data_IF_639576668664
#
_entry.id   IF_639576668664
#
_cell.length_a   1.000
_cell.length_b   1.000
_cell.length_c   1.000
_cell.angle_alpha   90.00
_cell.angle_beta   90.00
_cell.angle_gamma   90.00
#
_symmetry.space_group_name_H-M   'P 1'
#
loop_
_entity.id
_entity.type
_entity.pdbx_description
1 polymer ?
#
# COMPACT_ATOMS: atom_id res chain seq x y z
N UNK A 1 -5.61 10.08 18.23
CA UNK A 1 -4.24 9.55 18.04
C UNK A 1 -3.98 9.96 16.98
N UNK A 2 -2.51 10.64 16.71
CA UNK A 2 -2.24 10.98 15.51
C UNK A 2 -0.80 10.55 14.89
N UNK A 3 -0.76 9.24 15.45
CA UNK A 3 0.43 8.39 14.57
C UNK A 3 -0.32 7.67 13.40
N UNK A 4 0.59 7.14 12.52
CA UNK A 4 -0.09 5.89 11.75
C UNK A 4 -0.25 4.41 12.35
N UNK A 5 -1.43 4.28 11.78
CA UNK A 5 -1.83 2.79 12.26
C UNK A 5 -1.70 2.03 10.92
N UNK A 6 -1.92 0.70 10.98
CA UNK A 6 -2.25 0.05 10.36
C UNK A 6 -3.00 -0.15 9.71
N UNK A 7 -4.64 0.50 9.94
CA UNK A 7 -5.35 0.73 9.76
C UNK A 7 -5.45 1.85 8.66
N UNK A 8 -4.34 2.79 9.04
CA UNK A 8 -4.12 4.13 8.22
C UNK A 8 -3.55 3.83 6.51
N UNK A 9 -2.81 2.89 6.88
CA UNK A 9 -1.80 2.28 5.86
C UNK A 9 -2.97 1.34 4.78
N UNK A 10 -3.14 0.76 5.23
CA UNK A 10 -4.02 0.10 4.49
C UNK A 10 -5.78 1.03 3.68
N UNK A 11 -5.76 1.96 4.34
CA UNK A 11 -6.38 3.13 3.50
C UNK A 11 -6.46 3.79 3.07
N UNK A 12 -4.51 4.37 3.27
CA UNK A 12 -3.63 4.63 2.02
C UNK A 12 -3.46 3.24 0.66
N UNK A 13 -3.40 2.18 1.13
CA UNK A 13 -3.20 1.44 -0.41
C UNK A 13 -4.73 1.39 -0.98
N UNK A 14 -5.71 1.12 0.03
CA UNK A 14 -7.19 1.62 -0.68
C UNK A 14 -7.66 2.44 -1.83
N UNK A 15 -6.84 3.82 -1.17
CA UNK A 15 -7.12 4.85 -1.98
C UNK A 15 -6.26 4.92 -3.02
N UNK A 16 -4.80 4.09 -3.41
CA UNK A 16 -4.43 4.00 -4.47
C UNK A 16 -5.10 3.29 -5.37
N UNK A 17 -6.11 2.10 -4.98
CA UNK A 17 -6.52 1.01 -5.52
C UNK A 17 -8.40 1.83 -6.08
N UNK A 18 -8.93 2.52 -5.60
CA UNK A 18 -9.61 3.30 -5.95
C UNK A 18 -9.63 4.35 -6.80
N UNK A 19 -8.09 4.94 -7.15
CA UNK A 19 -7.66 5.79 -8.19
C UNK A 19 -6.93 4.64 -9.36
N UNK A 20 -7.24 3.87 -9.60
CA UNK A 20 -6.74 2.81 -10.17
C UNK A 20 -5.50 2.93 -10.74
N UNK A 21 -4.24 3.62 -9.67
CA UNK A 21 -2.73 3.91 -9.45
C UNK A 21 -2.38 2.44 -9.51
N UNK A 22 -2.73 1.41 -8.74
CA UNK A 22 -2.44 -0.11 -8.36
C UNK A 22 -3.03 -0.98 -10.17
N UNK A 23 -3.95 -0.58 -11.06
CA UNK A 23 -4.51 -1.62 -11.94
C UNK A 23 -3.87 -1.01 -12.73
N UNK A 24 -4.10 0.08 -13.14
CA UNK A 24 -2.98 0.72 -14.38
C UNK A 24 -1.83 0.14 -15.33
N UNK A 25 -0.84 0.27 -14.11
CA UNK A 25 0.04 -0.34 -14.31
C UNK A 25 -0.05 -1.90 -15.23
N UNK A 26 -0.74 -2.41 -14.73
CA UNK A 26 -0.97 -3.95 -14.96
C UNK A 26 -1.08 -4.12 -16.74
N UNK A 27 -1.64 -3.25 -17.24
CA UNK A 27 -2.40 -2.88 -18.47
C UNK A 27 -0.80 -2.44 -19.41
N UNK A 28 -0.03 -2.22 -18.76
CA UNK A 28 1.45 -1.64 -19.44
C UNK A 28 2.52 -2.30 -19.49
N UNK A 29 2.78 -3.20 -17.92
CA UNK A 29 3.81 -4.07 -17.71
C UNK A 29 4.70 -3.34 -16.73
N UNK A 30 4.49 -2.23 -16.31
CA UNK A 30 4.92 -0.88 -15.33
C UNK A 30 4.63 -1.45 -13.98
N UNK A 31 5.63 -1.44 -12.81
CA UNK A 31 5.62 -1.62 -11.32
C UNK A 31 6.03 -0.33 -11.31
N UNK A 32 4.85 0.36 -10.32
CA UNK A 32 5.37 1.28 -9.57
C UNK A 32 5.61 0.92 -8.07
N UNK A 33 6.26 -0.37 -7.51
CA UNK A 33 7.00 -0.52 -6.87
C UNK A 33 8.38 -0.67 -6.60
N UNK A 34 8.95 -0.17 -5.56
CA UNK A 34 8.57 -0.58 -4.19
C UNK A 34 7.53 1.02 -4.09
N UNK A 35 6.07 0.79 -3.11
CA UNK A 35 5.79 1.64 -2.85
C UNK A 35 6.09 2.43 -1.76
N UNK A 36 6.42 3.78 -1.17
CA UNK A 36 6.33 4.49 -0.14
C UNK A 36 5.43 4.71 0.65
N UNK A 37 4.86 4.65 1.60
CA UNK A 37 3.63 4.70 2.41
C UNK A 37 3.74 6.03 3.52
N UNK A 38 2.70 6.99 3.78
CA UNK A 38 2.67 7.98 4.96
C UNK A 38 3.14 7.41 6.08
N UNK A 39 4.16 7.24 6.71
CA UNK A 39 4.32 7.26 8.09
C UNK A 39 4.19 8.32 9.03
N UNK A 40 3.07 8.67 9.76
CA UNK A 40 3.16 9.97 10.62
C UNK A 40 3.86 8.71 12.05
N UNK A 41 4.91 9.55 12.99
CA UNK A 41 5.13 9.15 13.81
C UNK A 41 5.38 9.85 15.08
N UNK A 42 5.84 9.60 16.66
CA UNK A 42 6.00 10.87 17.88
C UNK A 42 7.11 11.62 17.44
N UNK A 43 7.19 12.89 17.60
CA UNK A 43 8.16 13.77 18.15
C UNK A 43 8.92 13.55 18.76
N UNK A 44 10.10 13.92 18.94
CA UNK A 44 11.16 14.76 20.03
C UNK A 44 10.92 14.23 21.54
N UNK A 45 9.75 15.08 21.61
CA UNK A 45 9.10 15.34 22.69
C UNK A 45 7.88 14.08 23.73
N UNK A 46 7.29 13.36 22.13
CA UNK A 46 6.26 12.35 22.87
C UNK A 46 6.74 11.24 22.42
N UNK A 47 8.14 11.14 22.36
CA UNK A 47 9.29 10.01 22.43
C UNK A 47 9.31 9.85 24.20
N UNK A 48 9.46 11.01 24.63
CA UNK A 48 10.19 11.42 26.12
C UNK A 48 8.98 10.79 27.28
N UNK A 49 7.96 11.61 26.44
CA UNK A 49 6.72 12.28 27.38
C UNK A 49 5.44 10.64 27.43
N UNK A 50 5.88 10.02 26.06
CA UNK A 50 4.52 8.71 26.47
C UNK A 50 5.27 7.51 25.66
N UNK A 51 6.22 7.18 26.73
CA UNK A 51 6.89 5.62 26.29
C UNK A 51 6.31 4.82 26.20
N UNK A 52 4.94 4.36 26.86
CA UNK A 52 3.90 3.65 26.31
C UNK A 52 3.71 3.37 25.61
N UNK A 53 2.64 4.32 24.98
CA UNK A 53 1.95 4.94 23.76
C UNK A 53 3.18 4.18 22.49
N UNK A 54 4.39 4.76 22.65
CA UNK A 54 5.29 4.75 21.44
C UNK A 54 5.19 3.20 21.52
N UNK A 55 5.56 2.56 22.39
CA UNK A 55 6.01 1.19 22.64
C UNK A 55 4.71 0.32 21.58
N UNK A 56 3.79 0.57 22.32
CA UNK A 56 2.50 -0.06 21.72
C UNK A 56 2.24 0.25 20.27
N UNK A 57 2.69 1.72 19.93
CA UNK A 57 2.22 1.95 18.50
C UNK A 57 3.48 0.89 17.63
N UNK A 58 5.02 1.00 18.18
CA UNK A 58 5.88 0.04 17.22
C UNK A 58 5.23 -1.33 16.95
N UNK A 59 4.91 -1.61 18.74
CA UNK A 59 4.26 -3.42 18.68
C UNK A 59 3.17 -3.32 17.60
N UNK A 60 2.15 -2.84 17.62
CA UNK A 60 1.06 -2.66 16.39
C UNK A 60 1.41 -2.30 15.14
N UNK A 61 2.93 -1.81 14.40
CA UNK A 61 2.87 -1.81 13.33
C UNK A 61 3.41 -3.13 13.15
N UNK A 62 4.81 -3.33 13.71
CA UNK A 62 5.27 -4.92 13.67
C UNK A 62 4.28 -5.82 13.87
N UNK A 63 3.47 -5.96 14.38
CA UNK A 63 2.32 -7.33 14.60
C UNK A 63 1.52 -6.89 13.04
N UNK A 64 1.52 -6.25 12.59
CA UNK A 64 0.17 -5.98 11.32
C UNK A 64 1.40 -5.97 10.35
N UNK A 65 2.93 -6.23 10.46
CA UNK A 65 3.62 -6.36 9.57
C UNK A 65 3.76 -7.37 8.64
N UNK A 66 4.21 -7.62 7.64
CA UNK A 66 4.06 -8.61 6.36
C UNK A 66 3.67 -8.39 4.87
N UNK A 67 2.54 -7.28 5.10
CA UNK A 67 2.41 -6.60 3.71
C UNK A 67 3.01 -5.58 3.30
N UNK A 68 3.83 -5.08 4.56
CA UNK A 68 4.67 -4.18 4.49
C UNK A 68 6.38 -4.22 5.08
N UNK A 69 7.24 -4.03 4.88
CA UNK A 69 8.39 -3.69 5.20
C UNK A 69 8.82 -2.24 6.26
N UNK A 70 9.14 -2.57 7.14
CA UNK A 70 9.38 -1.26 7.96
C UNK A 70 10.58 -0.80 8.52
N UNK A 71 11.22 0.36 7.80
CA UNK A 71 12.46 0.64 7.53
C UNK A 71 12.83 1.31 9.05
N UNK A 72 13.55 1.63 9.76
CA UNK A 72 14.35 1.43 11.27
C UNK A 72 15.05 2.60 11.09
N UNK A 73 15.13 4.00 12.08
CA UNK A 73 16.25 4.60 12.25
C UNK A 73 16.25 4.24 13.97
N UNK A 74 17.84 4.71 13.71
CA UNK A 74 18.28 4.58 15.10
C UNK A 74 18.38 6.12 15.67
N UNK A 75 17.47 6.06 17.06
CA UNK A 75 17.58 7.91 17.35
C UNK A 75 18.87 7.80 18.81
N UNK A 76 19.20 8.65 18.66
CA UNK A 76 20.39 8.87 20.37
C UNK A 76 19.23 9.79 20.88
N UNK A 77 18.56 9.55 22.12
CA UNK A 77 17.71 10.11 22.76
C UNK A 77 18.38 10.44 23.95
N UNK A 78 18.51 11.26 24.78
CA UNK A 78 18.89 12.00 26.18
C UNK A 78 18.66 10.78 27.31
N UNK A 79 17.36 10.57 27.42
CA UNK A 79 16.62 9.83 28.41
C UNK A 79 16.44 8.17 28.26
N UNK A 80 16.54 7.55 26.89
CA UNK A 80 16.41 6.24 26.87
C UNK A 80 17.78 5.66 26.33
N UNK A 81 18.82 6.36 25.59
CA UNK A 81 19.71 5.86 25.19
C UNK A 81 19.50 5.48 23.73
N UNK A 82 20.49 4.60 23.01
CA UNK A 82 19.83 4.40 21.80
C UNK A 82 18.61 3.67 21.39
N UNK A 83 17.99 4.08 20.55
CA UNK A 83 16.74 3.28 20.55
C UNK A 83 15.95 3.10 19.24
N UNK A 84 15.93 2.38 18.34
CA UNK A 84 15.27 2.13 17.25
C UNK A 84 13.83 2.60 17.06
N UNK A 85 13.43 3.02 16.04
CA UNK A 85 11.67 3.64 15.88
C UNK A 85 11.64 3.38 14.63
N UNK A 86 10.56 2.94 14.19
CA UNK A 86 9.79 3.21 12.43
C UNK A 86 9.90 4.57 11.82
N UNK A 87 10.62 4.45 10.42
CA UNK A 87 11.18 5.49 9.85
C UNK A 87 10.36 5.80 8.48
N UNK A 88 9.82 4.65 8.06
CA UNK A 88 9.59 4.71 6.74
C UNK A 88 8.68 3.54 6.79
N UNK A 89 7.52 3.71 5.73
CA UNK A 89 6.92 1.94 5.60
C UNK A 89 6.94 1.88 3.81
N UNK A 90 7.35 0.90 3.54
CA UNK A 90 6.93 0.42 2.17
C UNK A 90 6.33 -0.74 1.94
N UNK A 91 6.02 -1.23 0.59
CA UNK A 91 5.33 -1.90 0.06
C UNK A 91 6.06 -2.68 -1.23
N UNK A 92 6.68 -3.83 -1.19
CA UNK A 92 7.42 -4.56 -1.85
C UNK A 92 7.16 -4.96 -3.31
N UNK A 93 6.43 -5.39 -3.41
CA UNK A 93 5.17 -5.74 -4.12
C UNK A 93 3.84 -5.62 -4.88
N UNK A 94 3.41 -5.48 -5.52
CA UNK A 94 1.83 -5.99 -6.07
C UNK A 94 1.07 -6.17 -5.42
N UNK A 95 1.75 -7.55 -5.36
CA UNK A 95 1.04 -8.81 -4.69
C UNK A 95 0.65 -8.15 -2.87
N UNK A 96 1.22 -8.12 -2.06
CA UNK A 96 1.71 -7.80 -0.82
C UNK A 96 0.32 -6.46 -0.94
N UNK A 97 0.59 -5.21 -1.38
CA UNK A 97 -0.20 -4.73 -1.87
C UNK A 97 -1.97 -4.79 -2.03
N UNK A 98 -1.98 -5.88 -2.91
CA UNK A 98 -3.33 -6.30 -2.99
C UNK A 98 -3.99 -7.03 -1.83
N UNK A 99 -2.53 -7.98 -1.61
CA UNK A 99 -3.31 -8.90 -0.63
C UNK A 99 -3.69 -7.66 0.76
N UNK A 100 -3.09 -6.88 1.29
CA UNK A 100 -3.47 -6.10 2.41
C UNK A 100 -4.35 -5.69 2.10
N UNK A 101 -5.30 -5.20 0.83
CA UNK A 101 -6.48 -4.27 0.98
C UNK A 101 -7.95 -5.71 0.15
N UNK A 102 -7.02 -6.30 0.20
CA UNK A 102 -8.03 -8.07 0.30
C UNK A 102 -8.87 -7.73 -1.70
N UNK A 103 -7.94 -7.42 -2.49
CA UNK A 103 -8.57 -7.12 -3.99
C UNK A 103 -7.48 -8.18 -4.88
N UNK A 104 -6.80 -8.91 -4.01
CA UNK A 104 -5.79 -10.26 -4.95
C UNK A 104 -7.69 -10.66 -6.59
N UNK A 105 -8.43 -10.73 -5.73
CA UNK A 105 -9.39 -11.34 -6.80
C UNK A 105 -9.67 -10.70 -7.68
N UNK A 106 -10.13 -9.36 -7.52
CA UNK A 106 -11.36 -8.23 -8.88
C UNK A 106 -9.45 -7.79 -9.02
N UNK A 107 -7.87 -8.10 -8.66
CA UNK A 107 -7.20 -7.58 -9.36
C UNK A 107 -6.66 -8.94 -11.08
N UNK A 108 -7.15 -10.31 -10.37
CA UNK A 108 -7.27 -11.01 -11.25
C UNK A 108 -8.17 -11.28 -12.06
N UNK A 109 -9.30 -10.79 -11.73
CA UNK A 109 -10.61 -10.51 -13.12
C UNK A 109 -10.09 -9.14 -14.17
N UNK A 110 -9.49 -8.18 -13.32
CA UNK A 110 -8.93 -7.78 -14.33
C UNK A 110 -7.90 -7.63 -15.16
N UNK A 111 -6.66 -8.72 -15.04
CA UNK A 111 -5.95 -9.06 -15.81
C UNK A 111 -6.72 -10.25 -16.53
N UNK A 112 -7.85 -10.81 -16.69
CA UNK A 112 -8.34 -11.68 -17.48
C UNK A 112 -9.06 -10.47 -18.65
N UNK A 113 -9.69 -9.21 -18.19
CA UNK A 113 -9.69 -8.31 -18.85
C UNK A 113 -8.82 -7.96 -19.93
N UNK A 114 -7.33 -7.59 -19.20
CA UNK A 114 -6.38 -7.38 -20.09
C UNK A 114 -5.57 -7.83 -21.10
N UNK A 115 -6.47 -9.73 -20.62
CA UNK A 115 -5.65 -10.42 -21.73
C UNK A 115 -6.54 -10.87 -22.67
N UNK A 116 -8.18 -10.79 -22.61
CA UNK A 116 -9.00 -10.80 -23.29
C UNK A 116 -9.23 -9.65 -24.59
N UNK A 117 -8.97 -8.43 -24.26
CA UNK A 117 -8.68 -6.76 -24.63
C UNK A 117 -7.41 -7.37 -25.53
N UNK A 118 -6.26 -7.51 -25.28
CA UNK A 118 -5.15 -7.63 -26.49
C UNK A 118 -5.30 -7.91 -27.34
N UNK A 119 -6.08 -9.74 -27.20
CA UNK A 119 -6.46 -10.73 -28.44
C UNK A 119 -7.04 -10.33 -29.66
N UNK A 120 -8.60 -9.66 -28.94
CA UNK A 120 -9.68 -9.13 -29.61
C UNK A 120 -9.58 -7.44 -30.23
N UNK A 121 -8.70 -6.94 -29.18
CA UNK A 121 -9.42 -5.37 -29.17
C UNK A 121 -8.27 -4.48 -28.90
N UNK A 122 -7.11 -4.66 -29.10
CA UNK A 122 -5.58 -3.87 -28.44
C UNK A 122 -6.02 -2.08 -28.49
N UNK A 123 -6.76 -1.29 -28.94
CA UNK A 123 -6.83 -0.45 -29.43
C UNK A 123 -7.67 -0.11 -28.26
N UNK A 124 -7.98 -0.66 -27.45
CA UNK A 124 -8.48 -0.18 -25.69
C UNK A 124 -7.92 -0.45 -25.12
N UNK A 125 -6.92 -1.01 -24.58
CA UNK A 125 -5.44 -1.16 -23.82
C UNK A 125 -5.09 0.76 -23.43
N UNK A 126 -5.30 1.24 -23.91
CA UNK A 126 -5.32 2.80 -23.26
C UNK A 126 -6.16 3.36 -22.49
N UNK A 127 -7.29 2.91 -22.87
CA UNK A 127 -8.72 3.05 -22.19
C UNK A 127 -8.56 2.37 -21.29
N UNK A 128 -8.04 1.33 -20.87
CA UNK A 128 -8.32 0.53 -19.62
C UNK A 128 -7.15 0.58 -18.90
N UNK A 129 -6.29 1.46 -19.01
CA UNK A 129 -5.14 1.98 -18.17
C UNK A 129 -5.96 3.45 -17.68
N UNK A 130 -6.55 3.72 -18.30
CA UNK A 130 -6.63 5.43 -17.61
C UNK A 130 -8.03 5.21 -16.68
N UNK A 131 -9.32 3.91 -16.88
CA UNK A 131 -10.48 3.53 -16.36
C UNK A 131 -10.48 2.54 -16.00
N UNK A 132 -9.36 1.71 -14.98
CA UNK A 132 -9.30 0.81 -14.34
C UNK A 132 -10.66 -0.32 -13.47
N UNK A 133 -11.00 0.84 -12.95
CA UNK A 133 -12.19 0.41 -11.87
C UNK A 133 -13.29 0.35 -12.82
N UNK A 134 -13.56 1.09 -14.02
CA UNK A 134 -14.93 0.82 -14.99
C UNK A 134 -14.70 -0.07 -15.61
N UNK A 135 -14.09 -0.93 -16.02
CA UNK A 135 -13.32 -2.00 -16.91
C UNK A 135 -14.10 -3.37 -16.07
N UNK A 136 -13.72 -3.03 -14.64
CA UNK A 136 -14.17 -4.21 -13.24
C UNK A 136 -15.29 -3.97 -13.20
N UNK A 137 -16.19 -2.97 -13.00
CA UNK A 137 -17.50 -2.68 -12.67
C UNK A 137 -18.37 -3.67 -14.16
N UNK A 138 -17.80 -3.63 -15.36
CA UNK A 138 -18.25 -4.15 -16.72
C UNK A 138 -17.66 -5.68 -17.18
N UNK A 139 -17.00 -5.83 -15.56
CA UNK A 139 -16.44 -7.51 -15.97
C UNK A 139 -17.16 -8.73 -16.66
N UNK A 140 -18.25 -8.73 -15.95
CA UNK A 140 -19.15 -9.86 -16.57
C UNK A 140 -19.85 -9.61 -18.03
N UNK A 141 -19.82 -8.28 -18.11
CA UNK A 141 -20.58 -8.04 -19.70
C UNK A 141 -19.04 -7.88 -20.36
N UNK A 142 -18.09 -8.35 -20.11
CA UNK A 142 -16.50 -7.86 -20.90
C UNK A 142 -16.83 -9.26 -21.91
N UNK A 143 -16.94 -9.08 -23.48
CA UNK A 143 -17.02 -10.31 -24.02
C UNK A 143 -15.55 -10.74 -25.02
#
# INVERSE_FOLDING_TARGET
>A
MSWTTPADLKAQVLKLWNRGTLLAPMVQGDSPFPLRLTLKGPDSRQLSDRFADVRDWIAQLTSSAGPYRIVWRTINHRVLGNNEIPSEIWIDSPDDALGFICKRRAASEFADIIALTRENEPDLLPWLSRRPLRALELAEAWP
#
